data_IF_406648209302
#
_entry.id   IF_406648209302
#
_cell.length_a   1.000
_cell.length_b   1.000
_cell.length_c   1.000
_cell.angle_alpha   90.00
_cell.angle_beta   90.00
_cell.angle_gamma   90.00
#
_symmetry.space_group_name_H-M   'P 1'
#
loop_
_entity.id
_entity.type
_entity.pdbx_description
1 polymer ?
#
# COMPACT_ATOMS: atom_id res chain seq x y z
N UNK A 1 -18.67 -16.98 8.13
CA UNK A 1 -18.22 -15.29 9.33
C UNK A 1 -16.69 -15.22 9.34
N UNK A 2 -16.01 -14.38 8.15
CA UNK A 2 -14.62 -14.17 7.41
C UNK A 2 -14.61 -13.06 8.46
N UNK A 3 -14.96 -12.39 9.71
CA UNK A 3 -14.03 -11.69 10.83
C UNK A 3 -13.68 -12.93 11.73
N UNK A 4 -12.69 -13.86 11.35
CA UNK A 4 -11.29 -13.91 12.24
C UNK A 4 -9.87 -14.42 11.88
N UNK A 5 -9.34 -14.13 12.89
CA UNK A 5 -7.98 -14.25 12.45
C UNK A 5 -7.45 -15.65 11.03
N UNK A 6 -7.77 -16.41 11.33
CA UNK A 6 -7.17 -17.37 9.80
C UNK A 6 -7.76 -16.80 8.46
N UNK A 7 -9.21 -15.99 8.39
CA UNK A 7 -9.46 -15.52 6.99
C UNK A 7 -8.80 -14.31 6.64
N UNK A 8 -8.51 -13.23 7.54
CA UNK A 8 -8.01 -12.37 7.97
C UNK A 8 -6.51 -12.69 7.49
N UNK A 9 -5.34 -13.63 8.09
CA UNK A 9 -4.27 -13.77 7.60
C UNK A 9 -4.01 -14.80 6.01
N UNK A 10 -5.23 -15.50 5.98
CA UNK A 10 -5.29 -15.62 4.00
C UNK A 10 -5.32 -14.61 3.08
N UNK A 11 -6.31 -13.54 3.44
CA UNK A 11 -6.58 -12.49 2.45
C UNK A 11 -5.25 -11.48 2.51
N UNK A 12 -4.41 -11.43 3.80
CA UNK A 12 -3.12 -10.37 3.24
C UNK A 12 -2.27 -10.82 2.61
N UNK A 13 -2.37 -13.05 2.93
CA UNK A 13 -1.21 -12.96 2.60
C UNK A 13 -1.73 -13.15 0.42
N UNK A 14 -2.74 -13.46 0.46
CA UNK A 14 -3.46 -12.86 -0.95
C UNK A 14 -3.00 -12.01 -2.22
N UNK A 15 -3.40 -11.10 -1.35
CA UNK A 15 -3.06 -9.54 -1.14
C UNK A 15 -1.83 -9.26 -1.24
N UNK A 16 -1.06 -9.58 -1.04
CA UNK A 16 0.70 -9.26 -1.11
C UNK A 16 0.99 -9.73 -1.97
N UNK A 17 0.60 -11.06 -2.56
CA UNK A 17 1.22 -11.95 -3.92
C UNK A 17 0.53 -11.52 -4.54
N UNK A 18 -0.38 -10.93 -4.88
CA UNK A 18 -1.01 -10.18 -6.16
C UNK A 18 -0.37 -8.72 -6.11
N UNK A 19 -0.40 -7.99 -5.54
CA UNK A 19 0.09 -6.60 -5.68
C UNK A 19 1.79 -6.31 -5.07
N UNK A 20 2.48 -7.07 -4.61
CA UNK A 20 4.08 -7.36 -5.26
C UNK A 20 4.40 -6.58 -6.18
N UNK A 21 4.17 -8.00 -7.20
CA UNK A 21 3.82 -7.67 -8.79
C UNK A 21 4.09 -6.45 -9.16
N UNK A 22 2.80 -5.81 -9.05
CA UNK A 22 2.61 -4.45 -9.40
C UNK A 22 3.38 -3.40 -9.18
N UNK A 23 3.40 -3.60 -7.92
CA UNK A 23 4.38 -2.43 -6.86
C UNK A 23 5.78 -2.43 -7.49
N UNK A 24 6.28 -3.46 -7.85
CA UNK A 24 7.70 -3.61 -8.38
C UNK A 24 7.96 -3.38 -9.62
N UNK A 25 6.58 -2.88 -10.56
CA UNK A 25 6.27 -2.72 -12.11
C UNK A 25 6.64 -1.26 -11.80
N UNK A 26 5.91 -0.73 -11.42
CA UNK A 26 5.94 0.45 -11.02
C UNK A 26 7.09 1.17 -10.72
N UNK A 27 7.92 0.74 -9.30
CA UNK A 27 9.14 0.60 -8.65
C UNK A 27 10.05 0.60 -10.34
N UNK A 28 10.15 -0.19 -10.41
CA UNK A 28 11.22 -0.38 -11.90
C UNK A 28 10.94 0.47 -12.57
N UNK A 29 10.15 1.23 -13.07
CA UNK A 29 9.53 2.55 -14.02
C UNK A 29 9.75 4.25 -13.47
N UNK A 30 10.69 3.93 -12.01
CA UNK A 30 10.47 5.41 -11.43
C UNK A 30 9.62 5.63 -11.60
N UNK A 31 8.17 5.29 -11.50
CA UNK A 31 6.96 6.16 -10.78
C UNK A 31 5.93 5.81 -9.86
N UNK A 32 6.80 4.35 -9.13
CA UNK A 32 6.49 4.52 -7.55
C UNK A 32 6.57 5.33 -6.68
N UNK A 33 5.46 5.95 -6.02
CA UNK A 33 5.36 6.76 -5.06
C UNK A 33 5.07 5.84 -3.58
N UNK A 34 6.14 6.38 -2.57
CA UNK A 34 5.61 5.91 -1.56
C UNK A 34 4.90 6.27 -0.24
N UNK A 35 4.33 5.49 0.39
CA UNK A 35 3.66 6.76 1.51
C UNK A 35 3.58 5.69 2.92
N UNK A 36 4.04 6.19 4.23
CA UNK A 36 4.04 5.05 5.31
C UNK A 36 2.42 5.18 5.71
N UNK A 37 1.62 4.35 5.68
CA UNK A 37 0.73 4.43 6.00
C UNK A 37 -0.21 3.89 7.63
N UNK A 38 1.09 4.00 8.35
CA UNK A 38 0.78 3.59 9.96
C UNK A 38 1.26 5.18 10.52
N UNK A 39 1.13 6.16 10.04
CA UNK A 39 1.31 7.31 9.97
C UNK A 39 0.22 7.98 10.40
N UNK A 40 0.17 8.95 11.07
CA UNK A 40 -1.15 9.16 11.75
C UNK A 40 -1.84 10.40 10.53
N UNK A 41 -3.30 10.65 10.50
CA UNK A 41 -4.27 10.44 9.21
C UNK A 41 -3.52 12.21 8.63
N UNK A 42 -3.25 12.98 9.30
CA UNK A 42 -2.63 14.37 8.39
C UNK A 42 -1.62 13.81 7.78
N UNK A 43 -0.41 13.24 8.31
CA UNK A 43 0.77 13.05 7.84
C UNK A 43 0.83 11.82 6.73
N UNK A 44 -0.13 11.06 6.78
CA UNK A 44 -0.25 10.53 5.44
C UNK A 44 -1.20 11.62 4.23
N UNK A 45 -1.89 12.88 4.86
CA UNK A 45 -2.46 13.31 3.47
C UNK A 45 -1.42 14.35 3.39
N UNK A 46 -0.79 14.80 4.11
CA UNK A 46 0.43 15.96 3.59
C UNK A 46 1.03 14.70 2.00
N UNK A 47 1.84 13.74 2.99
CA UNK A 47 2.53 13.43 2.03
C UNK A 47 1.98 12.28 0.84
N UNK A 48 0.36 12.24 0.45
CA UNK A 48 -0.05 12.40 -0.54
C UNK A 48 0.22 13.44 -1.36
N UNK A 49 -0.08 14.38 -0.66
CA UNK A 49 0.01 16.50 -1.23
C UNK A 49 1.02 16.20 -1.93
N UNK A 50 2.36 15.93 -1.22
CA UNK A 50 3.94 16.31 -1.55
C UNK A 50 3.72 15.62 -2.84
N UNK A 51 3.51 14.19 -3.11
CA UNK A 51 3.44 13.47 -4.10
C UNK A 51 2.83 13.92 -5.31
N UNK A 52 1.74 14.79 -5.37
CA UNK A 52 1.12 15.12 -6.31
C UNK A 52 1.37 16.80 -6.93
N UNK A 53 2.11 17.47 -5.81
CA UNK A 53 2.71 18.31 -6.34
C UNK A 53 3.01 18.81 -7.49
N UNK A 54 3.10 19.23 -8.81
CA UNK A 54 3.88 19.75 -9.83
C UNK A 54 4.32 21.04 -10.13
#
# INVERSE_FOLDING_TARGET
ADDNAESLKKRLDAYRAQTAPVSDYYASKGALKTVDGMAPIDDVTKAIAAHLAV
#
